data_IF_153309086006
#
_entry.id   IF_153309086006
#
_cell.length_a   1.000
_cell.length_b   1.000
_cell.length_c   1.000
_cell.angle_alpha   90.00
_cell.angle_beta   90.00
_cell.angle_gamma   90.00
#
_symmetry.space_group_name_H-M   'P 1'
#
loop_
_entity.id
_entity.type
_entity.pdbx_description
1 polymer ?
#
# COMPACT_ATOMS: atom_id res chain seq x y z
N UNK A 1 39.81 4.92 -4.41
CA UNK A 1 38.17 5.20 -4.61
C UNK A 1 37.21 4.26 -3.89
N UNK A 2 36.12 4.94 -3.09
CA UNK A 2 34.74 4.09 -2.71
C UNK A 2 34.00 4.16 -4.09
N UNK A 3 33.47 2.70 -3.52
CA UNK A 3 32.48 3.07 -4.70
C UNK A 3 31.26 4.02 -4.21
N UNK A 4 31.10 4.96 -5.37
CA UNK A 4 29.57 5.68 -5.12
C UNK A 4 28.53 4.83 -4.99
N UNK A 5 28.02 4.32 -3.98
CA UNK A 5 26.62 3.19 -4.76
C UNK A 5 25.70 3.95 -4.83
N UNK A 6 25.12 4.83 -6.04
CA UNK A 6 23.91 5.42 -6.37
C UNK A 6 22.99 4.18 -6.21
N UNK A 7 22.30 4.14 -5.03
CA UNK A 7 20.80 3.70 -4.86
C UNK A 7 20.11 4.18 -6.19
N UNK A 8 19.89 3.55 -7.26
CA UNK A 8 18.77 4.30 -7.95
C UNK A 8 17.31 3.87 -6.98
N UNK A 9 16.98 5.20 -7.14
CA UNK A 9 16.26 5.85 -6.35
C UNK A 9 14.61 4.77 -6.98
N UNK A 10 14.51 4.10 -6.14
CA UNK A 10 13.09 3.12 -6.75
C UNK A 10 11.66 4.75 -6.92
N UNK A 11 11.81 4.53 -8.35
CA UNK A 11 10.66 5.66 -8.56
C UNK A 11 9.03 4.79 -7.92
N UNK A 12 8.69 6.21 -7.39
CA UNK A 12 7.22 6.20 -6.67
C UNK A 12 6.39 5.29 -7.60
N UNK A 13 6.08 4.29 -6.94
CA UNK A 13 5.32 3.31 -7.41
C UNK A 13 4.01 3.32 -6.23
N UNK A 14 3.14 3.48 -6.94
CA UNK A 14 0.97 3.37 -6.15
C UNK A 14 0.57 1.87 -6.73
N UNK A 15 0.07 0.82 -6.11
CA UNK A 15 -0.08 -0.31 -6.67
C UNK A 15 -1.65 -0.84 -5.67
N UNK A 16 -2.44 -0.97 -6.64
CA UNK A 16 -3.76 -1.71 -5.72
C UNK A 16 -3.77 -3.20 -6.94
N UNK A 17 -3.70 -4.46 -5.15
CA UNK A 17 -3.41 -5.38 -5.71
C UNK A 17 -4.62 -6.17 -5.09
N UNK A 18 -4.76 -7.31 -5.85
CA UNK A 18 -6.16 -8.15 -6.01
C UNK A 18 -5.42 -9.04 -5.16
N UNK A 19 -5.55 -9.95 -4.11
CA UNK A 19 -5.63 -10.81 -3.26
C UNK A 19 -6.64 -11.78 -2.46
N UNK A 20 -6.36 -13.02 -2.14
CA UNK A 20 -7.67 -14.03 -1.41
C UNK A 20 -8.86 -13.99 -1.96
N UNK A 21 -8.62 -14.23 -3.24
CA UNK A 21 -10.40 -14.59 -3.82
C UNK A 21 -11.29 -13.61 -3.97
N UNK A 22 -11.27 -12.22 -4.21
CA UNK A 22 -11.94 -11.05 -3.76
C UNK A 22 -11.75 -10.22 -2.81
N UNK A 23 -10.15 -10.28 -2.55
CA UNK A 23 -9.58 -8.80 -1.79
C UNK A 23 -8.79 -7.97 -2.24
N UNK A 24 -8.84 -6.64 -2.10
CA UNK A 24 -8.21 -5.81 -2.36
C UNK A 24 -7.21 -4.62 -1.91
N UNK A 25 -5.92 -4.66 -2.00
CA UNK A 25 -5.04 -3.88 -0.86
C UNK A 25 -4.57 -2.79 -1.56
N UNK A 26 -3.67 -1.62 -1.17
CA UNK A 26 -3.08 -0.68 -1.11
C UNK A 26 -1.42 -0.71 -1.08
N UNK A 27 -1.45 -0.72 -1.90
CA UNK A 27 0.91 -0.82 -1.28
C UNK A 27 1.07 0.95 -2.27
N UNK A 28 2.09 1.03 -1.61
CA UNK A 28 3.40 2.02 -1.95
C UNK A 28 4.82 2.35 -1.54
N UNK A 29 5.72 2.30 -2.01
CA UNK A 29 6.94 2.57 -1.31
C UNK A 29 7.03 4.00 -1.09
N UNK A 30 5.95 5.30 -1.38
CA UNK A 30 6.04 7.06 -1.13
C UNK A 30 6.00 6.55 0.72
N UNK A 31 6.98 7.15 0.84
CA UNK A 31 7.41 7.46 2.49
C UNK A 31 6.53 8.01 3.05
N UNK A 32 5.70 7.40 4.22
CA UNK A 32 5.09 8.82 5.32
C UNK A 32 5.54 8.46 6.58
N UNK A 33 6.51 6.95 6.64
CA UNK A 33 6.66 6.12 7.57
C UNK A 33 8.75 5.94 7.50
N UNK A 34 9.53 6.07 8.17
CA UNK A 34 11.02 5.91 8.03
C UNK A 34 11.30 5.11 8.32
N UNK A 35 10.37 4.23 8.85
CA UNK A 35 10.70 2.78 9.25
C UNK A 35 10.58 1.38 8.27
N UNK A 36 9.56 1.92 7.28
CA UNK A 36 8.98 1.02 6.43
C UNK A 36 9.95 1.51 4.53
N UNK A 37 9.77 0.32 3.87
CA UNK A 37 10.46 0.72 2.28
C UNK A 37 9.06 0.70 1.31
N UNK A 38 7.94 -0.21 2.09
CA UNK A 38 6.75 -0.25 1.55
C UNK A 38 5.63 -0.44 2.39
N UNK A 39 4.59 0.52 2.45
CA UNK A 39 3.55 0.84 3.48
C UNK A 39 2.69 0.24 2.44
N UNK A 40 1.73 -0.85 3.19
CA UNK A 40 0.48 -1.79 2.88
C UNK A 40 -0.85 -1.54 3.89
N UNK A 41 -1.61 -1.14 3.58
CA UNK A 41 -3.18 -0.71 3.56
C UNK A 41 -3.98 -1.85 3.28
N UNK A 42 -4.47 -2.47 4.11
CA UNK A 42 -5.34 -3.92 4.22
C UNK A 42 -6.72 -3.14 5.30
N UNK A 43 -7.87 -3.36 4.35
CA UNK A 43 -9.15 -2.79 4.56
C UNK A 43 -9.74 -3.46 5.27
N UNK A 44 -9.23 -4.88 5.56
CA UNK A 44 -10.03 -6.11 5.93
C UNK A 44 -9.27 -6.78 7.42
N UNK A 45 -7.64 -7.35 6.77
CA UNK A 45 -7.73 -8.10 7.50
C UNK A 45 -6.31 -6.85 8.24
N UNK A 46 -5.39 -7.78 9.63
CA UNK A 46 -4.32 -6.81 9.94
C UNK A 46 -2.98 -7.51 9.88
N UNK A 47 -3.00 -8.80 8.68
CA UNK A 47 -2.46 -9.57 8.81
C UNK A 47 -1.84 -9.69 7.15
N UNK A 48 -0.96 -9.86 6.45
CA UNK A 48 -0.86 -10.46 4.80
C UNK A 48 -0.48 -11.89 4.64
N UNK A 49 -1.15 -12.15 3.92
CA UNK A 49 -1.00 -13.92 3.56
C UNK A 49 0.29 -13.91 2.32
N UNK A 50 0.62 -15.07 2.38
CA UNK A 50 2.12 -15.49 1.77
C UNK A 50 1.66 -14.71 0.15
N UNK A 51 1.08 -14.54 -0.70
CA UNK A 51 0.26 -14.30 -1.78
C UNK A 51 0.45 -12.73 -2.06
N UNK A 52 0.25 -11.99 -0.87
CA UNK A 52 0.44 -10.48 -0.71
C UNK A 52 1.92 -10.16 -0.35
N UNK A 53 2.71 -11.21 0.09
CA UNK A 53 4.50 -11.12 -0.22
C UNK A 53 4.92 -11.78 -1.22
N UNK A 54 4.30 -12.30 -2.18
CA UNK A 54 4.91 -12.66 -3.40
C UNK A 54 4.75 -11.17 -4.45
N UNK A 55 3.64 -10.67 -4.49
CA UNK A 55 3.24 -9.71 -5.12
C UNK A 55 4.47 -8.27 -5.17
N UNK A 56 4.78 -8.26 -3.62
CA UNK A 56 5.86 -7.62 -3.08
C UNK A 56 6.78 -7.25 -3.76
N UNK A 57 7.32 -8.51 -3.84
CA UNK A 57 8.76 -8.68 -4.65
C UNK A 57 8.42 -8.62 -6.12
N UNK A 58 8.00 -8.77 -6.88
CA UNK A 58 7.50 -8.72 -8.11
C UNK A 58 7.18 -7.09 -8.45
N UNK A 59 6.36 -6.23 -8.06
CA UNK A 59 6.06 -5.13 -8.22
C UNK A 59 6.99 -3.91 -7.56
N UNK A 60 7.70 -3.80 -6.54
CA UNK A 60 8.54 -2.66 -6.20
C UNK A 60 9.99 -3.50 -6.83
N UNK A 61 10.16 -4.61 -7.34
CA UNK A 61 11.52 -4.53 -7.44
C UNK A 61 12.32 -4.31 -6.85
N UNK A 62 12.31 -4.83 -5.42
CA UNK A 62 13.38 -5.35 -4.32
C UNK A 62 13.75 -6.12 -4.74
N UNK A 63 14.89 -6.06 -5.30
CA UNK A 63 16.16 -7.25 -5.84
C UNK A 63 16.72 -7.76 -4.42
N UNK A 64 16.25 -8.78 -3.66
CA UNK A 64 17.17 -9.39 -3.00
C UNK A 64 17.71 -8.63 -1.25
N UNK A 65 17.84 -7.55 -1.49
CA UNK A 65 17.33 -7.09 -0.25
C UNK A 65 16.07 -7.14 0.79
N UNK A 66 16.40 -7.38 1.87
CA UNK A 66 15.24 -7.56 2.84
C UNK A 66 14.41 -6.10 2.78
N UNK A 67 13.49 -5.46 2.41
CA UNK A 67 13.05 -4.37 2.19
C UNK A 67 12.03 -4.26 3.42
N UNK A 68 11.94 -3.44 4.06
CA UNK A 68 11.45 -3.14 5.73
C UNK A 68 9.69 -3.35 4.78
N UNK A 69 8.72 -4.31 5.06
CA UNK A 69 7.55 -4.06 4.93
C UNK A 69 6.67 -3.77 5.98
N UNK A 70 5.85 -2.68 6.26
CA UNK A 70 4.64 -2.69 7.16
C UNK A 70 3.20 -2.82 6.53
N UNK A 71 2.29 -3.66 7.43
CA UNK A 71 1.20 -3.49 7.33
C UNK A 71 0.89 -2.14 8.20
N UNK A 72 -0.20 -0.98 7.80
CA UNK A 72 -0.36 0.04 8.31
C UNK A 72 -1.58 0.25 9.30
N UNK A 73 -1.80 0.30 9.90
CA UNK A 73 -2.91 0.52 10.72
C UNK A 73 -3.38 1.82 10.25
N UNK A 74 -4.87 1.48 9.89
CA UNK A 74 -5.58 1.87 9.00
C UNK A 74 -7.17 1.84 8.96
N UNK A 75 -7.64 2.56 8.55
CA UNK A 75 -9.34 2.41 8.26
C UNK A 75 -9.88 1.32 7.89
N UNK A 76 -10.78 0.42 8.60
CA UNK A 76 -11.46 -1.25 7.90
C UNK A 76 -12.65 -0.51 7.41
N UNK A 77 -13.04 -1.24 6.38
CA UNK A 77 -14.11 -0.90 5.44
C UNK A 77 -14.98 -1.85 6.51
N UNK A 78 -15.91 -0.77 6.51
CA UNK A 78 -17.70 -1.39 6.94
C UNK A 78 -18.29 -2.19 5.92
N UNK A 79 -18.76 -3.22 6.34
CA UNK A 79 -19.60 -4.08 5.32
C UNK A 79 -18.35 -5.16 4.34
N UNK A 80 -18.85 -5.54 3.62
CA UNK A 80 -17.87 -6.53 2.67
C UNK A 80 -17.43 -6.43 1.43
N UNK A 81 -17.88 -5.36 0.60
CA UNK A 81 -17.58 -4.93 -0.52
C UNK A 81 -16.88 -3.66 -0.62
N UNK A 82 -16.32 -2.66 0.09
CA UNK A 82 -15.24 -1.60 0.03
C UNK A 82 -13.80 -1.52 -0.27
N UNK A 83 -13.65 -2.98 0.18
CA UNK A 83 -11.80 -3.01 0.03
C UNK A 83 -11.47 -2.17 -0.87
N UNK A 84 -12.32 -2.63 -2.29
CA UNK A 84 -11.92 -1.99 -3.49
C UNK A 84 -12.35 -0.58 -3.05
N UNK A 85 -13.04 0.32 -2.61
CA UNK A 85 -13.04 1.38 -3.12
C UNK A 85 -12.34 2.55 -2.30
N UNK A 86 -11.89 1.38 -0.74
CA UNK A 86 -10.79 2.34 0.05
C UNK A 86 -9.56 2.18 -0.69
N UNK A 87 -9.33 0.86 -1.35
CA UNK A 87 -7.91 1.28 -1.88
C UNK A 87 -7.79 2.27 -2.90
N UNK A 88 -8.67 2.34 -3.58
CA UNK A 88 -8.42 3.11 -4.58
C UNK A 88 -8.76 4.78 -3.83
N UNK A 89 -9.35 4.95 -2.88
CA UNK A 89 -9.15 6.58 -2.16
C UNK A 89 -7.83 6.71 -1.59
N UNK A 90 -6.87 5.79 -1.23
CA UNK A 90 -5.76 5.44 -0.10
C UNK A 90 -4.96 5.98 -1.10
N UNK A 91 -5.06 5.37 -2.22
CA UNK A 91 -3.90 5.23 -3.43
C UNK A 91 -3.85 6.89 -3.64
N UNK A 92 -5.13 7.38 -4.15
CA UNK A 92 -5.29 8.73 -4.69
C UNK A 92 -4.72 9.71 -4.11
N UNK A 93 -5.13 9.72 -2.16
CA UNK A 93 -4.50 10.89 -1.66
C UNK A 93 -3.46 10.82 -1.29
N UNK A 94 -2.58 9.36 -1.73
CA UNK A 94 -1.21 9.46 -1.74
C UNK A 94 -0.35 10.18 -2.92
N UNK A 95 -0.96 9.86 -3.94
CA UNK A 95 -0.92 10.58 -5.36
C UNK A 95 -1.16 12.10 -5.15
N UNK A 96 -1.66 12.46 -4.39
CA UNK A 96 -1.64 13.64 -4.21
C UNK A 96 -1.34 14.68 -2.65
N UNK A 97 -0.11 13.73 -2.43
CA UNK A 97 0.68 14.06 -1.05
C UNK A 97 -0.06 13.80 0.13
N UNK A 98 -1.34 13.64 0.29
CA UNK A 98 -1.66 13.15 1.51
C UNK A 98 -1.37 12.11 2.04
N UNK A 99 -1.33 11.98 3.79
CA UNK A 99 -0.94 10.75 4.10
C UNK A 99 -2.01 9.98 4.39
N UNK A 100 -2.14 9.05 3.72
CA UNK A 100 -3.63 8.67 3.86
C UNK A 100 -4.67 7.82 5.42
N UNK A 101 -3.45 7.23 6.30
CA UNK A 101 -3.85 7.28 7.56
C UNK A 101 -4.56 8.42 8.69
N UNK A 102 -4.34 9.58 8.18
CA UNK A 102 -4.63 10.64 8.54
C UNK A 102 -6.47 11.14 8.09
N UNK A 103 -6.62 10.90 7.28
CA UNK A 103 -7.97 10.80 6.74
C UNK A 103 -8.86 10.23 7.05
N UNK A 104 -10.47 10.42 6.72
CA UNK A 104 -11.17 10.17 6.71
C UNK A 104 -12.31 9.80 5.47
N UNK A 105 -12.82 8.56 5.16
CA UNK A 105 -12.92 7.72 3.91
C UNK A 105 -14.43 7.79 4.41
N UNK A 106 -15.24 8.48 3.78
CA UNK A 106 -16.84 7.83 3.88
C UNK A 106 -17.02 7.07 2.57
N UNK A 107 -17.27 5.98 3.26
CA UNK A 107 -17.94 4.91 2.13
C UNK A 107 -18.79 5.23 1.48
N UNK A 108 -20.20 5.56 2.02
CA UNK A 108 -21.46 6.22 1.77
C UNK A 108 -21.38 7.03 0.32
N UNK A 109 -20.33 7.73 1.03
CA UNK A 109 -20.07 8.82 -0.09
C UNK A 109 -19.15 9.16 -1.26
N UNK A 110 -18.25 8.14 -0.87
CA UNK A 110 -17.04 7.82 -2.19
C UNK A 110 -17.89 6.82 -2.72
N UNK A 111 -18.87 5.98 -2.39
CA UNK A 111 -19.80 4.51 -3.22
C UNK A 111 -20.08 5.77 -4.62
N UNK A 112 -20.99 6.89 -4.80
CA UNK A 112 -21.53 7.72 -5.87
C UNK A 112 -20.20 8.09 -6.52
N UNK A 113 -19.50 7.84 -7.02
CA UNK A 113 -18.58 8.51 -7.71
C UNK A 113 -17.60 7.33 -8.55
#
# INVERSE_FOLDING_TARGET
NKPVTIKEDLKDKLQIVQCNDNHWIAASNIKYDADCDVAIYDFIYCALNVEAETVKCILFEVGKQKSKIKVMDCQKQSGGMDCGLLAVAFITSIAHGQEPVKLQYLQDEMRNH
#
